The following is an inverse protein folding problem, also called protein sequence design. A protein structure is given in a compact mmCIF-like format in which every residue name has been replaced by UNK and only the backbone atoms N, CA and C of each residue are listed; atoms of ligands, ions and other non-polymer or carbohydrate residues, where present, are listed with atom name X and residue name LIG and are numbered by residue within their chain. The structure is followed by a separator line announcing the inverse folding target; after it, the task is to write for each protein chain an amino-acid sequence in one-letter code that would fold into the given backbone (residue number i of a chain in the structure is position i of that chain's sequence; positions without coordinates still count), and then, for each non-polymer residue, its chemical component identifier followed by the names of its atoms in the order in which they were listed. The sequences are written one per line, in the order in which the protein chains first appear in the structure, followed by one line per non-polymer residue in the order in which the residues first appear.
data_IF_525154287645
#
_entry.id   IF_525154287645
#
_cell.length_a   1.000
_cell.length_b   1.000
_cell.length_c   1.000
_cell.angle_alpha   90.00
_cell.angle_beta   90.00
_cell.angle_gamma   90.00
#
_symmetry.space_group_name_H-M   'P 1'
#
loop_
_entity.id
_entity.type
_entity.pdbx_description
1 polymer ?
#
# COMPACT_ATOMS: atom_id res chain seq x y z
N UNK A 1 -8.24 -7.32 5.34
CA UNK A 1 -7.19 -6.73 4.37
C UNK A 1 -8.65 -7.39 3.36
N UNK A 2 -9.00 -6.77 2.18
CA UNK A 2 -9.64 -7.65 1.13
C UNK A 2 -8.99 -8.72 1.00
N UNK A 3 -10.02 -9.51 0.24
CA UNK A 3 -9.98 -11.06 -0.02
C UNK A 3 -8.74 -11.37 -0.96
N UNK A 4 -9.26 -10.64 -1.94
CA UNK A 4 -8.46 -10.60 -3.29
C UNK A 4 -7.09 -9.90 -3.18
N UNK A 5 -6.64 -9.23 -2.29
CA UNK A 5 -5.06 -8.69 -1.73
C UNK A 5 -4.77 -9.54 -1.04
N UNK A 6 -5.32 -10.14 -0.09
CA UNK A 6 -5.02 -11.50 0.85
C UNK A 6 -4.61 -12.40 0.36
N UNK A 7 -4.87 -13.12 -0.94
CA UNK A 7 -4.80 -14.30 -2.11
C UNK A 7 -3.21 -13.62 -2.07
N UNK A 8 -2.58 -12.31 -2.79
CA UNK A 8 -1.76 -12.45 -3.63
C UNK A 8 -0.85 -12.32 -2.31
N UNK A 9 -1.08 -11.22 -0.98
CA UNK A 9 0.02 -11.12 0.27
C UNK A 9 0.55 -12.44 0.95
N UNK A 10 -0.49 -13.32 0.73
CA UNK A 10 -0.13 -14.90 0.94
C UNK A 10 0.54 -15.67 -0.34
N UNK A 11 0.58 -15.21 -1.01
CA UNK A 11 1.11 -16.16 -2.57
C UNK A 11 2.48 -15.53 -2.23
N UNK A 12 2.88 -13.99 -2.21
CA UNK A 12 4.11 -13.35 -1.88
C UNK A 12 5.17 -13.87 -0.78
N UNK A 13 4.48 -14.33 0.14
CA UNK A 13 5.03 -14.55 1.60
C UNK A 13 5.61 -16.12 1.69
N UNK A 14 4.99 -16.89 0.35
CA UNK A 14 5.19 -18.55 0.26
C UNK A 14 5.94 -18.54 -0.82
N UNK A 15 5.99 -17.66 -1.46
CA UNK A 15 7.31 -17.70 -2.52
C UNK A 15 8.34 -17.25 -2.39
N UNK A 16 8.07 -16.23 -1.25
CA UNK A 16 9.67 -15.59 -0.65
C UNK A 16 10.74 -16.30 -0.43
N UNK A 17 10.59 -17.70 -0.03
CA UNK A 17 11.61 -18.94 0.41
C UNK A 17 12.13 -19.22 -0.76
N UNK A 18 11.70 -19.51 -1.80
CA UNK A 18 12.00 -20.03 -3.43
C UNK A 18 12.28 -18.85 -4.40
N UNK A 19 11.82 -18.07 -4.41
CA UNK A 19 12.24 -16.59 -4.93
C UNK A 19 11.49 -15.46 -4.67
N UNK A 20 12.98 -14.44 -3.51
CA UNK A 20 12.07 -12.87 -3.55
C UNK A 20 12.05 -12.24 -4.42
N UNK A 21 12.63 -12.31 -5.43
CA UNK A 21 12.16 -11.92 -6.67
C UNK A 21 10.69 -11.74 -6.92
N UNK A 22 10.67 -13.05 -7.14
CA UNK A 22 8.63 -12.95 -7.13
C UNK A 22 8.05 -12.97 -6.16
N UNK A 23 8.49 -13.21 -4.95
CA UNK A 23 7.62 -12.59 -4.10
C UNK A 23 7.57 -11.24 -3.83
N UNK A 24 8.24 -10.44 -3.97
CA UNK A 24 8.31 -8.86 -4.37
C UNK A 24 7.46 -8.42 -5.55
N UNK A 25 7.39 -8.79 -6.77
CA UNK A 25 6.58 -8.50 -8.05
C UNK A 25 5.03 -9.18 -6.97
N UNK A 26 4.28 -9.85 -6.49
CA UNK A 26 3.23 -10.30 -6.40
C UNK A 26 3.30 -9.34 -4.76
N UNK A 27 3.85 -8.89 -4.05
CA UNK A 27 3.88 -8.55 -2.88
C UNK A 27 3.61 -6.41 -3.78
N UNK A 28 4.05 -6.17 -4.74
CA UNK A 28 3.65 -4.80 -5.24
C UNK A 28 2.34 -5.18 -6.08
N UNK A 29 2.09 -6.00 -6.47
CA UNK A 29 0.72 -6.22 -7.29
C UNK A 29 -0.81 -6.06 -5.80
N UNK A 30 0.05 -6.60 -4.72
CA UNK A 30 -1.15 -6.57 -3.62
C UNK A 30 -1.12 -5.40 -3.49
N UNK A 31 -0.33 -4.74 -3.30
CA UNK A 31 -0.27 -3.05 -2.66
C UNK A 31 -1.10 -2.41 -3.41
N UNK A 32 -0.75 -2.55 -4.98
CA UNK A 32 -1.34 -1.85 -5.92
C UNK A 32 -2.83 -2.21 -5.98
N UNK A 33 -2.90 -3.45 -6.14
CA UNK A 33 -4.43 -3.77 -5.53
C UNK A 33 -5.29 -3.33 -4.51
N UNK A 34 -4.50 -3.05 -3.72
CA UNK A 34 -5.27 -2.96 -2.23
C UNK A 34 -4.90 -1.14 -2.31
N UNK A 35 -4.50 -0.22 -3.20
CA UNK A 35 -4.42 1.38 -3.55
C UNK A 35 -6.09 1.31 -4.53
N UNK A 36 -6.12 0.95 -5.11
CA UNK A 36 -7.48 0.85 -5.93
C UNK A 36 -8.78 0.41 -5.52
N UNK A 37 -9.11 -0.54 -4.69
CA UNK A 37 -10.17 -0.56 -3.76
C UNK A 37 -10.11 0.15 -2.44
N UNK A 38 -9.25 0.92 -2.34
CA UNK A 38 -9.01 2.00 -0.85
C UNK A 38 -9.37 3.70 -1.91
N UNK A 39 -8.81 3.94 -3.13
CA UNK A 39 -9.15 4.94 -3.80
C UNK A 39 -10.44 4.46 -4.93
N UNK A 40 -12.03 4.44 -4.82
CA UNK A 40 -12.53 3.85 -5.33
C UNK A 40 -13.37 5.08 -6.27
N UNK A 41 -13.05 6.27 -5.91
CA UNK A 41 -13.39 7.20 -6.46
C UNK A 41 -12.77 8.15 -7.86
N UNK A 42 -11.04 7.42 -7.48
CA UNK A 42 -10.19 7.62 -8.71
C UNK A 42 -10.97 7.06 -10.03
N UNK A 43 -10.67 8.50 -10.80
CA UNK A 43 -10.66 8.61 -12.33
C UNK A 43 -10.30 7.13 -12.69
N UNK A 44 -10.80 6.66 -13.50
CA UNK A 44 -10.93 4.92 -14.30
C UNK A 44 -9.50 4.82 -14.90
N UNK A 45 -9.02 5.72 -14.95
CA UNK A 45 -7.29 5.66 -15.78
C UNK A 45 -6.31 6.60 -15.29
N UNK A 46 -6.52 6.83 -14.26
CA UNK A 46 -6.12 7.19 -12.85
C UNK A 46 -4.98 6.06 -12.50
N UNK A 47 -3.60 6.32 -12.87
CA UNK A 47 -2.40 5.79 -12.76
C UNK A 47 -2.13 5.59 -11.34
N UNK A 48 -1.29 4.60 -10.76
CA UNK A 48 -1.07 4.34 -9.82
C UNK A 48 -0.63 5.50 -8.74
N UNK A 49 0.45 6.34 -9.43
CA UNK A 49 1.01 7.80 -9.05
C UNK A 49 -0.45 8.60 -8.48
N UNK A 50 -0.87 8.86 -9.10
CA UNK A 50 -2.09 9.56 -8.91
C UNK A 50 -3.36 8.68 -7.75
N UNK A 51 -2.88 7.69 -7.94
CA UNK A 51 -4.45 7.50 -6.65
C UNK A 51 -3.51 7.32 -5.24
N UNK A 52 -2.02 7.34 -5.49
CA UNK A 52 -0.60 7.24 -4.41
C UNK A 52 -0.87 8.77 -4.04
N UNK A 53 -1.20 9.67 -4.31
CA UNK A 53 -1.19 11.22 -4.45
C UNK A 53 -2.50 11.44 -3.24
N UNK A 54 -3.47 10.88 -4.14
CA UNK A 54 -5.19 11.13 -3.41
C UNK A 54 -5.25 10.76 -2.27
N UNK A 55 -4.27 9.01 -1.83
CA UNK A 55 -4.50 8.67 -0.46
C UNK A 55 -3.55 9.40 0.74
N UNK A 56 -2.39 9.58 0.29
CA UNK A 56 -1.74 10.37 1.46
C UNK A 56 -1.73 11.04 2.16
N UNK A 57 -3.08 12.05 2.08
CA UNK A 57 -3.30 12.43 2.98
C UNK A 57 -4.36 12.08 4.35
N UNK A 58 -4.84 10.51 3.80
CA UNK A 58 -5.76 10.12 4.83
C UNK A 58 -4.37 9.14 5.89
N UNK A 59 -3.46 9.07 5.76
CA UNK A 59 -2.93 7.90 6.19
C UNK A 59 -1.90 8.85 7.20
N UNK A 60 -1.26 8.56 8.47
CA UNK A 60 -0.20 8.82 8.78
C UNK A 60 1.14 9.15 8.03
N UNK A 61 1.70 10.35 8.75
CA UNK A 61 3.66 10.47 8.00
C UNK A 61 4.19 9.36 7.48
N UNK A 62 4.39 8.55 8.95
CA UNK A 62 4.81 7.55 8.20
C UNK A 62 4.42 6.85 6.86
N UNK A 63 3.41 6.54 6.74
CA UNK A 63 3.11 5.56 5.94
C UNK A 63 2.99 6.77 4.60
N UNK A 64 2.26 7.61 4.67
CA UNK A 64 2.81 8.53 3.54
C UNK A 64 4.06 8.80 3.11
N UNK A 65 4.91 8.92 3.58
CA UNK A 65 6.57 8.86 3.05
C UNK A 65 6.91 7.37 2.45
N UNK A 66 6.75 6.24 3.48
CA UNK A 66 6.62 5.10 2.20
C UNK A 66 5.87 5.03 1.29
N UNK A 67 4.84 5.51 0.82
CA UNK A 67 3.81 5.37 -0.13
C UNK A 67 4.95 6.70 -0.76
N UNK A 68 5.21 7.66 -0.59
CA UNK A 68 6.17 8.51 -1.20
C UNK A 68 7.22 7.93 -2.20
N UNK A 69 7.57 6.55 -1.47
CA UNK A 69 9.35 6.04 -1.82
C UNK A 69 8.38 4.70 -3.27
N UNK A 70 7.50 4.09 -2.73
CA UNK A 70 7.05 3.48 -3.71
C UNK A 70 6.11 4.05 -5.05
N UNK A 71 6.10 5.36 -4.99
CA UNK A 71 5.62 5.77 -6.10
C UNK A 71 7.07 6.57 -6.99
N UNK A 72 8.27 6.76 -6.08
CA UNK A 72 8.83 7.16 -6.81
C UNK A 72 9.82 5.95 -7.59
N UNK A 73 10.17 4.55 -6.80
CA UNK A 73 10.31 3.68 -7.20
C UNK A 73 10.06 2.86 -8.80
N UNK A 74 7.88 2.97 -8.66
CA UNK A 74 7.15 2.80 -9.57
C UNK A 74 7.15 3.41 -10.30
N UNK A 75 7.77 4.85 -10.50
CA UNK A 75 7.39 5.73 -12.17
C UNK A 75 9.00 5.55 -12.80
N UNK A 76 10.27 5.53 -11.93
CA UNK A 76 10.94 5.45 -12.33
C UNK A 76 11.38 4.09 -13.64
N UNK A 77 11.15 2.67 -13.02
CA UNK A 77 10.48 1.20 -13.88
C UNK A 77 9.92 1.34 -15.17
N UNK A 78 9.27 2.94 -15.48
CA UNK A 78 8.17 2.63 -16.40
C UNK A 78 9.02 3.65 -16.99
N UNK A 79 9.77 4.87 -17.18
CA UNK A 79 10.44 5.55 -17.98
C UNK A 79 11.72 5.17 -19.26
N UNK A 80 12.44 4.02 -17.90
CA UNK A 80 13.70 3.88 -18.51
C UNK A 80 14.47 4.84 -18.36
N UNK A 81 14.82 5.92 -18.16
CA UNK A 81 15.41 7.23 -17.93
C UNK A 81 16.53 6.68 -17.05
N UNK A 82 17.98 7.39 -17.58
CA UNK A 82 19.35 7.28 -16.75
C UNK A 82 19.39 6.60 -15.34
N UNK A 83 19.75 5.55 -15.42
CA UNK A 83 21.24 5.31 -14.29
C UNK A 83 19.92 4.64 -13.25
N UNK A 84 20.89 3.67 -12.37
CA UNK A 84 20.04 3.47 -11.15
C UNK A 84 19.74 4.20 -10.09
N UNK A 85 19.12 5.03 -9.71
CA UNK A 85 19.23 5.53 -8.37
C UNK A 85 18.94 4.48 -7.28
N UNK A 86 20.23 5.24 -5.85
CA UNK A 86 20.70 4.16 -5.05
C UNK A 86 19.21 2.99 -4.85
N UNK A 87 18.19 3.70 -4.75
CA UNK A 87 16.90 2.93 -4.05
C UNK A 87 16.19 2.35 -5.23
N UNK A 88 16.51 2.56 -6.81
CA UNK A 88 16.04 1.68 -7.65
C UNK A 88 16.69 0.13 -7.94
N UNK A 89 18.14 0.63 -7.70
CA UNK A 89 19.41 -0.35 -7.29
C UNK A 89 19.16 -1.40 -6.40
N UNK A 90 17.96 -0.87 -5.43
CA UNK A 90 17.79 -1.90 -4.20
C UNK A 90 16.77 -2.94 -4.56
N UNK A 91 15.90 -2.28 -5.34
CA UNK A 91 14.86 -2.32 -6.11
C UNK A 91 14.89 -4.00 -7.02
N UNK A 92 15.75 -3.48 -8.39
CA UNK A 92 16.78 -4.02 -8.91
C UNK A 92 17.83 -5.33 -9.05
N UNK A 93 18.27 -5.22 -7.82
CA UNK A 93 19.42 -5.91 -7.44
C UNK A 93 18.75 -7.16 -6.57
N UNK A 94 19.41 -8.38 -7.40
CA UNK A 94 19.02 -9.46 -6.72
C UNK A 94 19.67 -9.78 -5.67
N UNK A 95 20.66 -9.00 -5.24
CA UNK A 95 21.32 -9.35 -4.16
C UNK A 95 20.52 -8.00 -2.36
N UNK A 96 20.17 -7.22 -3.10
CA UNK A 96 19.58 -6.48 -1.76
C UNK A 96 18.16 -6.51 -1.78
N UNK A 97 17.40 -6.84 -2.89
CA UNK A 97 15.99 -7.53 -2.70
C UNK A 97 14.74 -7.48 -1.45
N UNK A 98 16.07 -8.62 -0.38
CA UNK A 98 15.41 -8.66 0.79
C UNK A 98 14.97 -7.76 1.66
N UNK A 99 15.14 -6.04 0.99
CA UNK A 99 14.32 -5.19 2.08
C UNK A 99 13.33 -4.91 1.69
N UNK A 100 12.96 -4.73 0.40
CA UNK A 100 11.69 -4.39 -0.67
C UNK A 100 10.56 -5.27 -0.23
N UNK A 101 10.71 -6.60 -0.48
CA UNK A 101 9.46 -7.53 -0.21
C UNK A 101 8.76 -7.25 1.49
N UNK A 102 9.84 -7.08 2.58
CA UNK A 102 9.60 -6.62 3.50
C UNK A 102 8.75 -5.44 3.66
N UNK A 103 9.34 -4.46 3.15
CA UNK A 103 8.83 -3.20 3.15
C UNK A 103 6.60 -3.17 2.75
N UNK A 104 6.64 -3.66 1.48
CA UNK A 104 5.85 -4.34 0.39
C UNK A 104 4.82 -5.09 1.64
N UNK A 105 4.94 -5.70 2.31
CA UNK A 105 4.32 -7.05 3.07
C UNK A 105 3.98 -5.72 4.68
N UNK A 106 4.40 -5.16 4.54
CA UNK A 106 4.98 -4.26 5.48
C UNK A 106 3.66 -2.57 5.65
N UNK A 107 3.94 -2.39 4.58
CA UNK A 107 3.27 -1.50 3.82
C UNK A 107 1.75 -1.49 3.69
N UNK A 108 1.60 -2.89 3.22
CA UNK A 108 0.13 -3.74 2.77
C UNK A 108 -0.55 -3.78 3.73
N UNK A 109 0.04 -3.84 4.95
CA UNK A 109 -0.47 -4.33 6.26
C UNK A 109 -1.34 -2.82 7.00
N UNK A 110 0.25 -1.89 7.04
CA UNK A 110 -0.28 -0.79 7.56
C UNK A 110 -1.55 0.24 6.79
N UNK A 111 -1.61 -0.01 5.76
CA UNK A 111 -2.62 0.53 4.70
C UNK A 111 -4.08 0.11 5.30
N UNK A 112 -3.78 -1.46 5.44
CA UNK A 112 -5.13 -2.04 5.69
C UNK A 112 -5.68 -1.92 7.33
N UNK A 113 -4.35 -1.28 7.87
CA UNK A 113 -5.03 -0.91 9.70
C UNK A 113 -5.58 0.06 9.52
N UNK A 114 -4.86 1.21 8.70
CA UNK A 114 -5.07 3.08 9.07
C UNK A 114 -6.27 3.09 8.34
N UNK A 115 -6.76 2.18 6.62
CA UNK A 115 -7.91 3.31 6.11
C UNK A 115 -8.69 2.01 5.94
N UNK A 116 -8.68 0.44 6.60
CA UNK A 116 -9.83 0.09 6.24
C UNK A 116 -10.44 -0.39 8.04
N UNK A 117 -9.26 -0.73 8.75
CA UNK A 117 -9.21 -1.62 9.93
C UNK A 117 -9.36 -0.64 11.02
N UNK A 118 -9.01 0.42 11.55
CA UNK A 118 -9.22 1.62 12.15
C UNK A 118 -10.17 2.80 12.44
N UNK A 119 -10.93 2.73 10.91
CA UNK A 119 -11.87 3.46 10.12
C UNK A 119 -12.84 2.72 10.60
N UNK A 120 -13.74 1.53 10.44
CA UNK A 120 -14.71 0.51 10.43
C UNK A 120 -14.09 0.30 12.22
N UNK A 121 -13.12 0.54 12.82
CA UNK A 121 -13.41 0.11 14.57
C UNK A 121 -13.90 1.19 15.11
N UNK A 122 -13.85 2.60 14.45
CA UNK A 122 -14.15 3.71 15.31
C UNK A 122 -15.31 4.01 14.79
N UNK A 123 -16.07 3.48 13.35
CA UNK A 123 -17.89 3.77 13.56
C UNK A 123 -18.34 2.96 13.64
N UNK A 124 -18.09 1.45 14.18
CA UNK A 124 -18.51 0.36 15.30
C UNK A 124 -18.98 0.73 16.59
N UNK A 125 -17.90 1.78 17.24
CA UNK A 125 -17.94 1.43 18.21
C UNK A 125 -18.90 3.26 18.23
N UNK A 126 -18.61 4.28 17.56
CA UNK A 126 -19.40 5.12 17.76
C UNK A 126 -20.96 4.94 17.21
N UNK A 127 -20.99 3.41 16.35
CA UNK A 127 -22.41 3.51 16.29
C UNK A 127 -23.19 2.67 18.31
N UNK A 128 -22.38 2.28 18.62
CA UNK A 128 -22.82 2.06 20.17
C UNK A 128 -22.99 3.21 21.13
N UNK A 129 -22.31 4.35 20.50
CA UNK A 129 -22.95 5.48 21.81
C UNK A 129 -24.63 5.57 21.53
N UNK A 130 -24.59 6.04 23.19
CA UNK A 130 -25.92 6.50 23.29
C UNK A 130 -26.24 8.20 22.37
N UNK A 131 -27.74 7.98 21.76
CA UNK A 131 -27.93 9.56 21.11
C UNK A 131 -27.30 10.11 21.95
N UNK A 132 -27.78 10.46 23.44
CA UNK A 132 -27.52 11.65 23.93
C UNK A 132 -26.33 12.01 24.27
N UNK A 133 -25.36 11.34 23.94
CA UNK A 133 -23.92 11.73 23.73
C UNK A 133 -22.91 12.06 22.70
N UNK A 134 -23.80 11.25 21.33
CA UNK A 134 -23.08 11.48 20.34
C UNK A 134 -23.22 13.54 20.03
N UNK A 135 -21.95 13.89 19.95
CA UNK A 135 -21.83 16.11 19.60
C UNK A 135 -23.00 16.06 18.26
N UNK A 136 -23.60 17.18 18.27
CA UNK A 136 -24.89 17.40 17.15
C UNK A 136 -24.02 17.77 16.11
N UNK A 137 -23.91 17.40 15.19
CA UNK A 137 -23.12 17.72 13.52
C UNK A 137 -23.16 19.25 13.95
N UNK A 138 -22.13 20.22 13.42
CA UNK A 138 -22.10 21.44 13.25
C UNK A 138 -22.23 21.93 12.04
#
# INVERSE_FOLDING_TARGET
MPDEVKELYREAAAVAPASRRAAAALARAAVEKLIRIIDPDAPARANLASRITRIRPQVTEPVGQMLDVVRHIGNKTLHGTEGPDDLVVLVLDDIEGPAVLEQLLSMANDLVDQLIVKPATAAGLWKKLPEGVKPRPH
#
